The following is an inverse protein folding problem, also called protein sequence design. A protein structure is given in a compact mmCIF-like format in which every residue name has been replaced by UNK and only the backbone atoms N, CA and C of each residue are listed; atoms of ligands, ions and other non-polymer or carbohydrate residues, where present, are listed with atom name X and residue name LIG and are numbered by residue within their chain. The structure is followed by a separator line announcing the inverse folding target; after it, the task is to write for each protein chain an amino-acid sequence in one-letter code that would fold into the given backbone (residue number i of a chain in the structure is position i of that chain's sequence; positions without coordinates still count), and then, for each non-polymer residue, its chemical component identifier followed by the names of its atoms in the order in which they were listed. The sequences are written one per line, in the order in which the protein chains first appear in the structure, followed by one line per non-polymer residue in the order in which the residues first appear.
data_IF_220433909506
#
_entry.id   IF_220433909506
#
_cell.length_a   1.000
_cell.length_b   1.000
_cell.length_c   1.000
_cell.angle_alpha   90.00
_cell.angle_beta   90.00
_cell.angle_gamma   90.00
#
_symmetry.space_group_name_H-M   'P 1'
#
loop_
_entity.id
_entity.type
_entity.pdbx_description
1 polymer ?
#
# COMPACT_ATOMS: atom_id res chain seq x y z
N UNK A 1 -10.58 4.86 21.73
CA UNK A 1 -10.16 5.72 22.82
C UNK A 1 -9.21 6.24 22.62
N UNK A 2 -9.54 7.94 22.28
CA UNK A 2 -8.44 8.80 21.79
C UNK A 2 -7.48 8.78 22.60
N UNK A 3 -6.31 9.29 22.94
CA UNK A 3 -5.20 9.27 23.56
C UNK A 3 -5.59 10.04 24.52
N UNK A 4 -6.17 11.60 24.56
CA UNK A 4 -6.51 12.64 25.27
C UNK A 4 -7.65 12.50 25.92
N UNK A 5 -8.65 11.50 25.78
CA UNK A 5 -9.66 11.15 26.09
C UNK A 5 -10.92 12.64 25.98
N UNK A 6 -10.65 13.70 25.51
CA UNK A 6 -11.34 14.25 24.30
C UNK A 6 -11.16 14.05 22.96
N UNK A 7 -12.46 14.79 22.54
CA UNK A 7 -12.69 14.70 21.11
C UNK A 7 -12.10 15.91 20.48
N UNK A 8 -10.86 15.26 19.54
CA UNK A 8 -9.88 16.31 18.95
C UNK A 8 -10.78 17.42 17.98
N UNK A 9 -11.01 18.31 17.78
CA UNK A 9 -11.77 19.32 17.53
C UNK A 9 -11.32 19.25 15.96
N UNK A 10 -12.29 19.28 15.17
CA UNK A 10 -11.65 19.29 13.65
C UNK A 10 -11.57 20.62 13.20
N UNK A 11 -9.91 21.58 12.67
CA UNK A 11 -10.45 22.55 11.83
C UNK A 11 -9.98 22.85 10.98
N UNK A 12 -10.18 24.02 10.09
CA UNK A 12 -9.35 24.17 8.95
C UNK A 12 -7.97 23.94 8.29
N UNK A 13 -7.07 23.45 9.22
CA UNK A 13 -5.41 23.22 9.14
C UNK A 13 -5.78 21.42 8.96
N UNK A 14 -6.04 21.14 10.11
CA UNK A 14 -7.06 19.56 9.59
C UNK A 14 -6.76 18.80 8.47
N UNK A 15 -8.06 19.62 8.00
CA UNK A 15 -8.62 19.55 6.64
C UNK A 15 -7.59 19.75 5.51
N UNK A 16 -6.49 20.64 5.53
CA UNK A 16 -5.16 20.52 4.56
C UNK A 16 -4.36 20.07 4.99
N UNK A 17 -4.00 19.09 6.09
CA UNK A 17 -2.90 18.25 5.81
C UNK A 17 -3.38 17.23 5.86
N UNK A 18 -4.66 16.74 6.08
CA UNK A 18 -5.32 15.73 5.01
C UNK A 18 -5.09 15.36 4.13
N UNK A 19 -5.58 16.97 3.32
CA UNK A 19 -5.11 16.45 1.79
C UNK A 19 -4.30 16.13 1.62
N UNK A 20 -3.42 16.81 2.04
CA UNK A 20 -2.06 16.95 1.75
C UNK A 20 -0.70 15.19 1.81
N UNK A 21 -1.66 15.02 3.16
CA UNK A 21 -1.42 13.78 3.17
C UNK A 21 -1.52 12.64 2.34
N UNK A 22 -2.72 13.11 1.64
CA UNK A 22 -3.45 11.89 0.65
C UNK A 22 -2.65 11.66 -0.69
N UNK A 23 -2.45 13.44 -0.87
CA UNK A 23 -1.23 13.86 -2.22
C UNK A 23 -0.38 12.25 -2.28
N UNK A 24 0.33 12.16 -1.28
CA UNK A 24 1.27 10.79 -1.65
C UNK A 24 1.14 9.57 -1.70
N UNK A 25 -0.09 9.04 -1.12
CA UNK A 25 -0.51 7.70 -2.23
C UNK A 25 -1.16 7.76 -3.24
N UNK A 26 -1.80 8.94 -4.02
CA UNK A 26 -1.95 9.27 -4.77
C UNK A 26 -0.78 9.48 -5.98
N UNK A 27 -0.02 10.18 -5.55
CA UNK A 27 1.43 10.33 -6.04
C UNK A 27 2.31 8.86 -6.52
N UNK A 28 2.35 8.14 -5.74
CA UNK A 28 2.64 6.76 -5.51
C UNK A 28 2.13 5.90 -6.85
N UNK A 29 0.51 5.79 -6.42
CA UNK A 29 -0.03 5.07 -7.38
C UNK A 29 0.35 5.59 -8.81
N UNK A 30 -0.18 6.97 -9.11
CA UNK A 30 0.33 7.22 -10.36
C UNK A 30 1.38 7.29 -11.23
N UNK A 31 2.44 7.48 -10.68
CA UNK A 31 3.71 6.87 -10.78
C UNK A 31 4.29 5.74 -10.86
N UNK A 32 3.81 4.32 -10.26
CA UNK A 32 3.58 3.52 -10.89
C UNK A 32 2.89 2.92 -11.68
N UNK A 33 1.36 3.32 -11.87
CA UNK A 33 0.63 3.51 -13.32
C UNK A 33 1.28 3.88 -14.46
N UNK A 34 1.96 4.88 -14.52
CA UNK A 34 2.36 5.76 -15.46
C UNK A 34 3.69 4.69 -16.18
N UNK A 35 4.39 4.57 -14.95
CA UNK A 35 5.91 3.49 -15.66
C UNK A 35 5.00 2.29 -16.14
N UNK A 36 4.09 2.07 -15.55
CA UNK A 36 3.68 0.20 -16.40
C UNK A 36 3.39 1.09 -17.50
N UNK A 37 2.02 1.58 -17.79
CA UNK A 37 1.91 2.29 -19.20
C UNK A 37 2.53 2.57 -20.08
N UNK A 38 3.43 3.22 -19.72
CA UNK A 38 4.32 3.88 -20.98
C UNK A 38 5.53 2.95 -21.62
N UNK A 39 5.43 1.26 -20.79
CA UNK A 39 6.53 0.53 -20.83
C UNK A 39 6.14 -0.64 -21.47
N UNK A 40 6.05 -0.74 -22.93
CA UNK A 40 5.38 -1.70 -23.97
C UNK A 40 5.85 -3.05 -23.33
N UNK A 41 7.22 -3.06 -22.85
CA UNK A 41 7.62 -3.88 -22.81
C UNK A 41 7.69 -5.12 -21.64
N UNK A 42 7.09 -4.24 -20.19
CA UNK A 42 6.93 -4.38 -19.12
C UNK A 42 5.11 -4.96 -19.02
N UNK A 43 4.20 -4.46 -20.17
CA UNK A 43 3.38 -4.50 -20.21
C UNK A 43 3.12 -5.94 -21.11
N UNK A 44 3.67 -6.23 -21.85
CA UNK A 44 3.92 -7.71 -22.51
C UNK A 44 4.41 -8.12 -21.71
N UNK A 45 5.45 -8.11 -20.84
CA UNK A 45 6.11 -9.19 -20.33
C UNK A 45 4.73 -9.57 -19.24
N UNK A 46 4.21 -8.60 -18.52
CA UNK A 46 2.85 -8.93 -17.42
C UNK A 46 1.88 -9.81 -18.17
N UNK A 47 1.42 -9.06 -19.42
CA UNK A 47 0.26 -9.62 -19.86
C UNK A 47 0.68 -10.96 -20.57
N UNK A 48 1.57 -11.61 -21.05
CA UNK A 48 1.76 -13.26 -21.26
C UNK A 48 2.71 -13.94 -20.12
N UNK A 49 2.82 -13.39 -19.08
CA UNK A 49 3.44 -14.57 -17.58
C UNK A 49 2.07 -15.10 -17.27
N UNK A 50 2.09 -16.02 -17.10
CA UNK A 50 1.35 -17.20 -16.83
C UNK A 50 0.57 -16.56 -15.17
N UNK A 51 -0.12 -17.15 -15.73
CA UNK A 51 -1.47 -16.22 -14.19
C UNK A 51 -2.07 -17.62 -13.97
N UNK A 52 -2.48 -18.08 -12.28
CA UNK A 52 -3.50 -18.54 -12.01
C UNK A 52 -4.87 -18.44 -11.81
N UNK A 53 -5.79 -19.59 -12.41
CA UNK A 53 -7.02 -19.49 -12.90
C UNK A 53 -8.25 -18.17 -12.21
N UNK A 54 -8.00 -18.01 -10.78
CA UNK A 54 -8.80 -17.07 -9.78
C UNK A 54 -8.68 -15.80 -9.81
N UNK A 55 -7.43 -15.50 -10.66
CA UNK A 55 -6.81 -14.00 -11.17
C UNK A 55 -7.52 -13.49 -11.45
N UNK A 56 -8.08 -11.78 -11.82
CA UNK A 56 -8.26 -10.99 -12.95
C UNK A 56 -7.62 -11.50 -13.98
N UNK A 57 -8.70 -11.58 -15.36
CA UNK A 57 -7.90 -11.41 -16.61
C UNK A 57 -7.19 -9.71 -17.09
N UNK A 58 -8.84 -8.90 -16.70
CA UNK A 58 -8.38 -7.92 -16.94
C UNK A 58 -7.89 -6.94 -15.90
N UNK A 59 -6.48 -5.79 -16.74
CA UNK A 59 -6.16 -5.16 -15.63
C UNK A 59 -6.67 -3.96 -15.07
N UNK A 60 -7.90 -3.62 -15.75
CA UNK A 60 -8.72 -2.22 -15.03
C UNK A 60 -8.88 -2.99 -13.52
N UNK A 61 -9.41 -4.20 -13.61
CA UNK A 61 -10.05 -5.15 -12.33
C UNK A 61 -8.89 -4.40 -11.03
N UNK A 62 -7.77 -5.14 -11.51
CA UNK A 62 -6.96 -4.42 -10.10
C UNK A 62 -6.49 -3.09 -10.29
N UNK A 63 -6.26 -1.75 -11.53
CA UNK A 63 -6.54 -0.58 -10.56
C UNK A 63 -7.47 -0.09 -10.27
N UNK A 64 -8.62 -0.61 -10.37
CA UNK A 64 -9.95 -0.18 -9.32
C UNK A 64 -9.89 -0.62 -8.00
N UNK A 65 -9.45 -1.67 -7.69
CA UNK A 65 -9.04 -1.86 -6.12
C UNK A 65 -7.82 -1.70 -5.70
N UNK A 66 -6.35 -0.90 -6.40
CA UNK A 66 -5.76 -0.03 -6.07
C UNK A 66 -5.86 1.40 -5.79
N UNK A 67 -7.03 1.48 -6.35
CA UNK A 67 -7.60 3.06 -6.08
C UNK A 67 -8.50 3.61 -4.90
N UNK A 68 -8.97 2.55 -4.86
CA UNK A 68 -10.18 2.34 -3.64
C UNK A 68 -9.75 2.08 -2.73
N UNK A 69 -8.71 1.08 -2.36
CA UNK A 69 -7.80 0.97 -1.06
C UNK A 69 -7.29 1.62 -0.98
N UNK A 70 -6.17 2.50 -1.60
CA UNK A 70 -5.24 3.76 -1.16
C UNK A 70 -5.72 4.27 -1.00
N UNK A 71 -6.56 5.05 -1.80
CA UNK A 71 -7.86 5.78 -1.58
C UNK A 71 -7.44 6.82 -0.27
N UNK A 72 -8.03 5.69 1.00
CA UNK A 72 -7.82 6.25 2.56
C UNK A 72 -6.69 6.33 2.86
N UNK A 73 -5.70 5.80 2.61
CA UNK A 73 -4.70 5.80 3.46
C UNK A 73 -3.75 6.82 4.12
N UNK A 74 -3.55 8.01 3.03
CA UNK A 74 -3.07 9.35 3.71
C UNK A 74 -4.13 10.00 4.52
N UNK A 75 -5.40 10.13 4.56
CA UNK A 75 -6.08 10.63 5.80
C UNK A 75 -6.20 9.39 6.65
N UNK A 76 -5.90 8.76 6.76
CA UNK A 76 -5.72 7.41 7.89
C UNK A 76 -4.31 7.80 8.55
N UNK A 77 -3.46 7.72 7.57
CA UNK A 77 -2.18 8.38 8.51
C UNK A 77 -2.26 9.95 9.44
N UNK A 78 -3.18 10.60 8.76
CA UNK A 78 -3.39 12.03 8.92
C UNK A 78 -3.77 11.70 10.75
N UNK A 79 -4.96 11.23 10.83
CA UNK A 79 -5.95 10.71 11.97
C UNK A 79 -4.50 10.09 12.81
N UNK A 80 -3.74 9.17 12.60
CA UNK A 80 -2.57 8.83 13.16
C UNK A 80 -1.95 9.74 13.96
N UNK A 81 -1.25 10.84 13.00
CA UNK A 81 -0.21 11.95 13.20
C UNK A 81 -1.29 13.06 14.44
N UNK A 82 -2.30 12.98 13.63
CA UNK A 82 -2.95 14.26 14.83
C UNK A 82 -3.53 13.54 16.22
N UNK A 83 -4.08 12.41 16.29
CA UNK A 83 -5.23 11.56 17.14
C UNK A 83 -4.02 10.47 18.49
N UNK A 84 -2.72 10.47 17.49
CA UNK A 84 -1.59 9.69 18.52
C UNK A 84 -0.61 11.16 19.28
N UNK A 85 -1.12 12.13 18.81
CA UNK A 85 -0.17 13.71 19.91
C UNK A 85 1.83 13.47 18.88
N UNK A 86 1.10 13.60 17.38
CA UNK A 86 1.98 14.07 16.64
C UNK A 86 3.39 12.68 16.42
N UNK A 87 4.45 13.25 15.99
CA UNK A 87 5.91 12.33 16.60
C UNK A 87 6.16 12.65 17.52
N UNK A 88 5.48 13.35 18.64
CA UNK A 88 6.26 13.56 20.31
C UNK A 88 6.38 11.92 20.86
N UNK A 89 5.36 11.36 20.27
CA UNK A 89 5.32 9.56 21.04
C UNK A 89 5.98 8.29 20.10
N UNK A 90 6.37 7.41 20.90
CA UNK A 90 7.57 6.17 20.33
C UNK A 90 5.83 5.19 19.40
N UNK A 91 4.99 5.52 19.95
CA UNK A 91 3.97 4.17 19.56
C UNK A 91 3.32 5.10 18.18
N UNK A 92 3.16 5.87 17.59
CA UNK A 92 3.02 7.26 17.26
C UNK A 92 4.04 7.24 15.93
N UNK A 93 5.52 7.33 15.69
CA UNK A 93 6.69 7.58 15.41
C UNK A 93 6.41 5.70 14.65
N UNK A 94 6.38 5.35 15.33
CA UNK A 94 6.46 3.64 14.87
C UNK A 94 5.38 3.38 14.03
N UNK A 95 4.14 3.57 14.20
CA UNK A 95 2.91 3.72 13.42
C UNK A 95 3.39 4.64 12.55
N UNK A 96 3.75 5.20 12.08
CA UNK A 96 3.96 5.71 10.96
C UNK A 96 5.22 5.20 9.97
N UNK A 97 6.16 4.74 10.83
CA UNK A 97 7.45 4.45 10.46
C UNK A 97 7.01 3.21 9.65
N UNK A 98 6.37 2.06 10.51
CA UNK A 98 5.57 1.30 9.65
C UNK A 98 4.97 1.17 8.43
N UNK A 99 4.35 2.47 8.39
CA UNK A 99 3.36 3.25 7.32
C UNK A 99 4.41 3.33 6.16
N UNK A 100 5.29 4.25 6.63
CA UNK A 100 6.50 4.71 5.87
C UNK A 100 6.95 3.53 4.93
N UNK A 101 7.37 2.46 5.87
CA UNK A 101 8.49 1.43 5.44
C UNK A 101 7.67 0.33 3.98
N UNK A 102 5.79 0.95 4.33
CA UNK A 102 5.02 0.11 3.42
C UNK A 102 5.09 1.04 2.29
N UNK A 103 5.36 1.97 2.33
CA UNK A 103 5.17 2.96 1.06
C UNK A 103 6.61 2.69 0.26
N UNK A 104 7.84 2.29 0.99
CA UNK A 104 8.73 2.21 0.22
C UNK A 104 9.17 0.83 -0.70
N UNK A 105 8.17 -0.19 0.53
CA UNK A 105 7.98 -1.49 -0.50
C UNK A 105 7.06 -1.35 -1.40
N UNK A 106 6.17 -0.22 -1.35
CA UNK A 106 4.97 -0.32 -2.74
C UNK A 106 6.04 0.48 -3.65
N UNK A 107 6.86 1.75 -3.38
CA UNK A 107 7.54 2.13 -4.23
C UNK A 107 8.38 1.41 -5.16
N UNK A 108 9.05 0.42 -4.51
CA UNK A 108 10.14 -0.90 -4.92
C UNK A 108 9.43 -1.89 -5.76
N UNK A 109 8.12 -2.07 -6.17
CA UNK A 109 7.30 -2.71 -7.39
C UNK A 109 8.12 -2.46 -8.29
N UNK A 110 8.13 -0.80 -8.61
CA UNK A 110 8.37 -0.25 -10.16
C UNK A 110 9.33 -0.90 -10.42
N UNK A 111 11.03 -0.96 -9.82
CA UNK A 111 12.10 -1.33 -10.57
C UNK A 111 11.99 -2.67 -10.67
N UNK A 112 11.42 -3.71 -9.54
CA UNK A 112 11.55 -4.90 -9.94
C UNK A 112 10.89 -5.52 -11.20
N UNK A 113 9.42 -4.91 -11.49
CA UNK A 113 8.58 -5.32 -12.10
C UNK A 113 9.48 -5.10 -13.91
N UNK A 114 9.98 -3.99 -13.76
CA UNK A 114 11.04 -3.33 -15.01
C UNK A 114 12.41 -4.45 -15.20
N UNK A 115 12.53 -5.36 -14.19
CA UNK A 115 13.89 -6.31 -13.73
C UNK A 115 12.97 -7.75 -14.51
N UNK A 116 11.54 -7.92 -13.79
CA UNK A 116 10.62 -8.86 -14.95
C UNK A 116 11.26 -10.42 -13.75
N UNK A 117 11.46 -10.10 -12.52
CA UNK A 117 11.97 -11.45 -11.66
C UNK A 117 10.74 -11.43 -10.81
N UNK A 118 10.14 -12.59 -11.01
CA UNK A 118 8.88 -12.68 -10.26
C UNK A 118 9.12 -13.39 -8.44
N UNK A 119 10.36 -13.54 -8.60
CA UNK A 119 10.88 -14.06 -7.35
C UNK A 119 11.37 -13.01 -6.61
N UNK A 120 11.77 -12.22 -6.94
CA UNK A 120 12.28 -10.32 -6.31
C UNK A 120 10.65 -9.94 -6.16
N UNK A 121 10.08 -9.87 -6.68
CA UNK A 121 8.72 -9.28 -7.12
C UNK A 121 7.75 -10.27 -6.29
N UNK A 122 7.83 -11.03 -5.64
CA UNK A 122 7.15 -12.11 -4.75
C UNK A 122 7.84 -11.46 -3.29
N UNK A 123 8.70 -11.87 -2.82
CA UNK A 123 9.96 -11.34 -1.65
C UNK A 123 9.53 -9.90 -1.31
N UNK A 124 9.34 -9.05 -2.41
CA UNK A 124 9.01 -8.05 -1.71
C UNK A 124 7.18 -7.43 -1.56
N UNK A 125 6.77 -8.00 -2.47
CA UNK A 125 5.00 -8.14 -2.08
C UNK A 125 4.58 -9.09 -0.50
N UNK A 126 5.50 -9.45 -0.51
CA UNK A 126 5.44 -10.55 1.16
C UNK A 126 5.38 -9.38 2.25
N UNK A 127 7.21 -8.75 1.66
CA UNK A 127 7.44 -7.30 3.07
C UNK A 127 6.53 -6.31 3.15
N UNK A 128 6.18 -5.87 1.51
CA UNK A 128 4.71 -5.07 1.32
C UNK A 128 3.82 -5.48 2.46
N UNK A 129 3.12 -6.47 1.90
CA UNK A 129 1.70 -7.12 3.16
C UNK A 129 1.92 -6.96 4.53
N UNK A 130 3.18 -7.64 4.85
CA UNK A 130 3.57 -7.50 6.32
C UNK A 130 3.83 -6.36 7.04
N UNK A 131 4.07 -5.00 6.65
CA UNK A 131 4.17 -4.04 6.53
C UNK A 131 3.08 -2.99 6.69
N UNK A 132 1.60 -3.95 6.10
CA UNK A 132 0.97 -3.33 5.71
C UNK A 132 -0.21 -3.55 6.85
N UNK A 133 -0.66 -4.83 6.97
CA UNK A 133 -0.75 -5.38 8.60
C UNK A 133 -0.19 -4.91 9.83
N UNK A 134 1.05 -4.72 9.92
CA UNK A 134 1.57 -4.04 11.03
C UNK A 134 1.30 -2.72 11.38
N UNK A 135 1.09 -1.56 10.00
CA UNK A 135 0.21 -0.26 10.10
C UNK A 135 -0.75 -0.54 10.40
N UNK A 136 -1.45 -1.04 9.73
CA UNK A 136 -2.83 -1.26 10.07
C UNK A 136 -3.43 -1.44 11.58
N UNK A 137 -2.49 -2.72 12.23
CA UNK A 137 -2.11 -3.18 13.89
C UNK A 137 -1.94 -1.41 14.34
N UNK A 138 -1.07 -1.33 14.48
CA UNK A 138 -0.19 -0.29 15.09
C UNK A 138 -1.29 1.24 14.88
N UNK A 139 -2.32 1.35 13.68
CA UNK A 139 -2.91 2.48 13.26
C UNK A 139 -4.61 2.29 14.05
N UNK A 140 -4.65 1.28 14.03
CA UNK A 140 -6.16 0.69 14.83
C UNK A 140 -6.09 0.85 16.51
N UNK A 141 -4.51 0.37 17.04
CA UNK A 141 -3.69 0.85 18.60
C UNK A 141 -4.02 2.27 19.12
N UNK A 142 -3.92 3.26 17.94
CA UNK A 142 -3.65 5.02 18.37
C UNK A 142 -4.97 5.35 17.94
N UNK A 143 -6.09 5.13 16.53
CA UNK A 143 -7.17 5.72 16.31
C UNK A 143 -8.00 4.48 15.37
N UNK A 144 -9.11 3.86 15.51
CA UNK A 144 -10.12 2.72 15.33
C UNK A 144 -10.23 3.26 14.13
N UNK A 145 -10.54 4.34 13.48
CA UNK A 145 -11.33 4.62 12.46
C UNK A 145 -9.82 4.43 11.17
N UNK A 146 -8.74 5.13 11.74
CA UNK A 146 -7.41 4.83 11.10
C UNK A 146 -7.19 3.52 10.41
N UNK A 147 -6.87 2.61 11.73
CA UNK A 147 -6.93 1.19 11.66
C UNK A 147 -7.57 0.66 10.51
N UNK A 148 -8.88 0.88 10.68
CA UNK A 148 -10.10 0.34 9.71
C UNK A 148 -9.95 0.75 8.37
N UNK A 149 -9.57 2.01 7.78
CA UNK A 149 -9.16 2.37 6.87
C UNK A 149 -8.02 1.89 6.10
N UNK A 150 -7.32 1.05 7.16
CA UNK A 150 -6.02 0.11 6.34
C UNK A 150 -6.33 -1.10 5.98
N UNK A 151 -7.71 -1.19 6.43
CA UNK A 151 -7.61 -2.86 6.73
C UNK A 151 -8.00 -3.59 5.39
N UNK A 152 -8.45 -2.56 4.00
CA UNK A 152 -9.17 -3.36 2.73
C UNK A 152 -7.77 -3.45 1.95
N UNK A 153 -6.41 -2.41 2.29
CA UNK A 153 -5.24 -2.13 1.65
C UNK A 153 -4.50 -3.63 2.36
N UNK A 154 -4.50 -3.66 3.21
CA UNK A 154 -3.56 -5.22 4.10
C UNK A 154 -4.37 -6.39 3.42
N UNK A 155 -5.54 -6.53 3.05
CA UNK A 155 -6.03 -7.21 2.33
C UNK A 155 -5.94 -7.59 0.85
N UNK A 156 -5.61 -6.32 0.19
CA UNK A 156 -5.26 -6.45 -1.39
C UNK A 156 -3.72 -6.70 -1.25
N UNK A 157 -3.23 -6.28 -0.54
CA UNK A 157 -1.74 -6.16 -0.59
C UNK A 157 -1.72 -7.99 -0.16
N UNK A 158 -2.06 -8.70 0.61
CA UNK A 158 -2.32 -10.28 0.74
C UNK A 158 -2.66 -11.04 -0.53
N UNK A 159 -4.00 -10.44 -1.49
CA UNK A 159 -3.78 -10.82 -2.53
C UNK A 159 -2.90 -10.70 -3.77
N UNK A 160 -2.09 -9.84 -3.84
CA UNK A 160 -0.88 -9.79 -4.65
C UNK A 160 0.05 -10.07 -4.20
N UNK A 161 -0.09 -10.42 -2.68
CA UNK A 161 1.28 -12.06 -2.48
C UNK A 161 0.79 -13.10 -2.87
N UNK A 162 -0.05 -13.51 -2.80
CA UNK A 162 -0.59 -15.04 -3.11
C UNK A 162 -0.27 -14.84 -4.75
N UNK A 163 -0.55 -13.65 -5.66
CA UNK A 163 -0.88 -13.73 -6.57
C UNK A 163 0.70 -13.88 -7.63
N UNK A 164 1.80 -12.80 -6.89
CA UNK A 164 2.89 -12.81 -6.95
C UNK A 164 3.71 -14.30 -6.73
N UNK A 165 3.39 -14.98 -5.35
CA UNK A 165 4.01 -16.84 -5.38
C UNK A 165 3.62 -17.18 -6.27
N UNK A 166 2.08 -17.51 -6.64
CA UNK A 166 1.52 -17.98 -7.96
C UNK A 166 2.68 -17.98 -8.94
N UNK A 167 2.78 -16.73 -9.66
CA UNK A 167 3.07 -16.17 -10.49
C UNK A 167 5.19 -16.86 -10.48
N UNK A 168 5.53 -16.63 -9.61
CA UNK A 168 6.68 -17.14 -9.25
C UNK A 168 6.79 -18.80 -9.39
N UNK A 169 5.86 -19.36 -9.07
CA UNK A 169 6.01 -20.86 -8.70
C UNK A 169 5.79 -21.24 -10.76
N UNK A 170 4.43 -20.41 -11.39
CA UNK A 170 4.31 -20.87 -12.79
C UNK A 170 5.43 -20.44 -13.82
N UNK A 171 6.37 -19.45 -13.43
CA UNK A 171 6.97 -18.43 -14.52
C UNK A 171 8.64 -18.96 -14.01
N UNK A 172 8.91 -19.60 -13.42
CA UNK A 172 10.62 -20.40 -13.00
C UNK A 172 11.01 -19.92 -14.32
N UNK A 173 12.22 -18.89 -14.12
CA UNK A 173 12.95 -19.20 -15.53
C UNK A 173 14.00 -20.67 -15.12
N UNK A 174 13.62 -21.26 -16.45
CA UNK A 174 14.41 -22.53 -16.92
C UNK A 174 16.02 -21.95 -16.66
N UNK A 175 16.85 -22.57 -15.76
CA UNK A 175 18.13 -21.89 -15.17
C UNK A 175 19.18 -22.91 -16.53
#
# INVERSE_FOLDING_TARGET
MRRFGIEPIWTSEDTRNAILASLIPGATAFTAFAVFANDRNVVDWWTHAKKPNWAPKDPVVYSLFDIVTLSPLGYASYLVYKNGGGLHYTDTKVALGLYGLNTIFALTTIPLIKKRNFTSLFRNTVLLNATAIGAAFAFYKIDKTAGQLLLPYAIWTGFYALLTYSMSKENVSEH
#
